data_IF_222671731821
#
_entry.id   IF_222671731821
#
_cell.length_a   1.000
_cell.length_b   1.000
_cell.length_c   1.000
_cell.angle_alpha   90.00
_cell.angle_beta   90.00
_cell.angle_gamma   90.00
#
_symmetry.space_group_name_H-M   'P 1'
#
loop_
_entity.id
_entity.type
_entity.pdbx_description
1 polymer ?
#
# COMPACT_ATOMS: atom_id res chain seq x y z
N UNK A 1 13.72 3.83 -2.99
CA UNK A 1 13.66 2.48 -3.43
C UNK A 1 13.12 2.35 -4.45
N UNK A 2 12.82 2.09 -5.20
CA UNK A 2 12.24 1.22 -6.67
C UNK A 2 11.24 0.44 -6.17
N UNK A 3 9.78 0.07 -6.46
CA UNK A 3 9.19 -1.07 -5.95
C UNK A 3 8.25 -0.93 -7.43
N UNK A 4 7.53 -1.39 -8.14
CA UNK A 4 6.23 -2.13 -9.14
C UNK A 4 4.83 -2.21 -8.35
N UNK A 5 4.09 -1.25 -9.33
CA UNK A 5 2.58 -0.98 -8.56
C UNK A 5 1.88 -1.95 -9.48
N UNK A 6 0.36 -2.12 -8.81
CA UNK A 6 -0.70 -3.02 -10.08
C UNK A 6 -0.69 -2.01 -11.69
N UNK A 7 -0.24 -1.34 -11.52
CA UNK A 7 -0.24 -0.91 -13.25
C UNK A 7 1.42 -1.39 -13.93
N UNK A 8 1.69 -2.24 -12.97
CA UNK A 8 3.35 -2.59 -13.78
C UNK A 8 4.24 -1.69 -13.75
N UNK A 9 3.68 -0.55 -13.39
CA UNK A 9 4.92 0.65 -14.05
C UNK A 9 5.93 0.63 -12.28
N UNK A 10 7.33 0.75 -12.87
CA UNK A 10 8.34 0.86 -11.69
C UNK A 10 8.23 2.02 -10.97
N UNK A 11 8.34 2.91 -9.91
CA UNK A 11 8.26 3.78 -8.97
C UNK A 11 8.76 3.91 -7.88
N UNK A 12 9.38 4.95 -7.64
CA UNK A 12 10.23 5.41 -6.43
C UNK A 12 9.71 5.67 -4.90
N UNK A 13 9.50 4.30 -4.47
CA UNK A 13 9.39 4.99 -2.75
C UNK A 13 10.17 5.47 -1.81
N UNK A 14 10.12 6.50 -0.86
CA UNK A 14 10.65 7.07 -0.30
C UNK A 14 10.28 6.50 1.29
N UNK A 15 9.29 5.66 1.41
CA UNK A 15 8.90 5.01 2.84
C UNK A 15 7.85 4.36 2.75
N UNK A 16 7.71 2.94 2.99
CA UNK A 16 6.49 1.99 3.08
C UNK A 16 6.00 1.86 4.43
N UNK A 17 4.72 1.76 4.77
CA UNK A 17 4.03 1.52 6.36
C UNK A 17 2.84 0.57 5.86
N UNK A 18 2.89 -0.50 6.64
CA UNK A 18 2.00 -1.31 7.23
C UNK A 18 0.10 -0.52 7.16
N UNK A 19 -0.72 -0.16 7.28
CA UNK A 19 -1.94 0.17 7.79
C UNK A 19 -3.08 -0.41 7.62
N UNK A 20 -4.07 -0.69 8.39
CA UNK A 20 -5.55 -1.16 8.67
C UNK A 20 -6.28 -0.28 8.64
N UNK A 21 -7.20 -0.45 7.67
CA UNK A 21 -8.33 0.61 7.05
C UNK A 21 -9.34 -0.34 7.62
N UNK A 22 -10.33 -0.06 8.47
CA UNK A 22 -11.63 -0.12 8.62
C UNK A 22 -12.43 0.13 7.50
N UNK A 23 -12.57 -0.90 6.48
CA UNK A 23 -13.73 -0.56 5.22
C UNK A 23 -15.26 -1.48 5.45
N UNK A 24 -15.85 -0.30 5.27
CA UNK A 24 -17.61 -0.78 5.22
C UNK A 24 -17.56 -1.75 4.39
N UNK A 25 -18.13 -2.80 4.61
CA UNK A 25 -18.53 -4.31 3.56
C UNK A 25 -19.80 -3.07 2.67
N UNK A 26 -19.69 -3.49 1.76
CA UNK A 26 -20.67 -2.70 0.82
C UNK A 26 -21.53 -3.18 0.47
N UNK A 27 -21.68 -4.75 0.58
CA UNK A 27 -23.16 -5.81 0.38
C UNK A 27 -23.79 -5.86 1.68
N UNK A 28 -23.08 -5.84 2.77
CA UNK A 28 -24.37 -6.40 4.12
C UNK A 28 -23.96 -5.15 5.24
N UNK A 29 -23.35 -3.45 4.74
CA UNK A 29 -23.80 -2.50 5.45
C UNK A 29 -23.27 -1.94 6.73
N UNK A 30 -22.72 -3.20 7.56
CA UNK A 30 -23.08 -3.46 8.95
C UNK A 30 -21.21 -4.16 9.24
N UNK A 31 -20.29 -4.60 8.52
CA UNK A 31 -19.44 -5.39 8.89
C UNK A 31 -18.32 -4.05 8.59
N UNK A 32 -17.43 -3.72 9.20
CA UNK A 32 -16.28 -2.99 9.31
C UNK A 32 -15.58 -4.08 9.31
N UNK A 33 -14.55 -4.60 8.13
CA UNK A 33 -13.47 -5.44 7.73
C UNK A 33 -12.31 -4.98 8.19
N UNK A 34 -11.45 -4.90 8.81
CA UNK A 34 -10.04 -4.23 8.26
C UNK A 34 -9.19 -4.96 7.63
N UNK A 35 -9.04 -3.97 6.39
CA UNK A 35 -8.58 -4.47 5.42
C UNK A 35 -6.80 -3.95 5.33
N UNK A 36 -5.84 -5.03 5.03
CA UNK A 36 -4.61 -4.16 5.18
C UNK A 36 -3.83 -3.48 4.31
N UNK A 37 -3.61 -2.44 3.73
CA UNK A 37 -2.87 -1.91 3.31
C UNK A 37 -1.10 -1.71 3.73
N UNK A 38 -0.30 -1.14 2.30
CA UNK A 38 0.89 -0.19 2.03
C UNK A 38 0.38 0.85 1.96
N UNK A 39 0.83 1.99 2.89
CA UNK A 39 1.24 3.14 2.52
C UNK A 39 2.37 3.59 1.97
N UNK A 40 2.48 4.28 0.68
CA UNK A 40 3.55 4.37 0.01
C UNK A 40 3.78 5.94 0.09
N UNK A 41 5.07 6.07 0.03
CA UNK A 41 5.25 7.88 -0.11
C UNK A 41 6.08 7.65 -1.31
N UNK A 42 5.54 8.06 -2.52
CA UNK A 42 5.82 8.52 -3.86
C UNK A 42 6.93 9.40 -3.96
N UNK A 43 7.77 9.29 -4.74
CA UNK A 43 8.61 10.16 -5.29
C UNK A 43 8.02 11.00 -7.03
N UNK A 44 7.71 11.52 -7.14
CA UNK A 44 7.40 12.08 -8.05
C UNK A 44 8.50 13.11 -8.71
N UNK A 45 8.68 13.47 -9.88
CA UNK A 45 9.84 14.31 -10.46
C UNK A 45 9.99 15.88 -9.62
N UNK A 46 8.98 16.35 -9.48
CA UNK A 46 8.50 17.55 -9.15
C UNK A 46 8.09 17.73 -7.68
N UNK A 47 7.09 16.73 -7.30
CA UNK A 47 6.00 16.17 -6.11
C UNK A 47 6.14 15.22 -5.46
N UNK A 48 5.81 14.78 -4.02
CA UNK A 48 5.71 13.69 -3.64
C UNK A 48 4.22 13.82 -3.03
N UNK A 49 3.71 12.37 -3.10
CA UNK A 49 2.40 11.96 -2.58
C UNK A 49 2.59 10.89 -2.12
N UNK A 50 1.44 10.50 -0.98
CA UNK A 50 0.74 8.99 -0.57
C UNK A 50 -0.09 8.43 -1.22
N UNK A 51 0.26 7.15 -1.42
CA UNK A 51 -0.66 6.15 -2.16
C UNK A 51 -0.88 5.14 -1.17
N UNK A 52 -1.97 4.53 -1.26
CA UNK A 52 -2.36 2.83 -0.23
C UNK A 52 -2.38 2.04 -1.93
N UNK A 53 -1.68 0.83 -1.44
CA UNK A 53 -2.03 -0.12 -2.10
C UNK A 53 -2.16 -1.34 -0.90
N UNK A 54 -3.24 -2.35 -1.78
CA UNK A 54 -3.79 -3.55 -1.22
C UNK A 54 -2.32 -4.45 -0.77
N UNK A 55 -2.25 -4.91 0.52
CA UNK A 55 -1.01 -5.68 1.34
C UNK A 55 -0.50 -6.51 0.50
N UNK A 56 -1.51 -7.58 -0.03
CA UNK A 56 -1.34 -8.72 -0.83
C UNK A 56 -0.80 -8.60 -2.09
N UNK A 57 -1.50 -8.04 -2.84
CA UNK A 57 -1.26 -7.25 -3.98
C UNK A 57 0.43 -6.62 -3.81
N UNK A 58 0.41 -6.29 -3.10
CA UNK A 58 1.82 -5.16 -3.36
C UNK A 58 2.76 -5.96 -2.96
N UNK A 59 2.59 -7.18 -1.89
CA UNK A 59 3.84 -8.43 -1.23
C UNK A 59 4.09 -8.88 -2.98
N UNK A 60 2.47 -9.21 -3.23
CA UNK A 60 3.16 -10.17 -4.34
C UNK A 60 3.97 -9.74 -5.48
N UNK A 61 3.86 -8.62 -6.06
CA UNK A 61 4.51 -7.44 -6.96
C UNK A 61 5.92 -7.35 -6.40
N UNK A 62 6.22 -7.23 -5.23
CA UNK A 62 7.70 -7.08 -4.81
C UNK A 62 7.73 -7.57 -3.21
N UNK A 63 8.17 -8.84 -3.98
CA UNK A 63 8.24 -9.65 -2.70
C UNK A 63 9.85 -9.43 -1.80
N UNK A 64 10.44 -8.26 -2.37
CA UNK A 64 11.86 -8.23 -1.60
C UNK A 64 11.92 -6.78 -1.07
N UNK A 65 10.72 -6.40 -0.86
CA UNK A 65 10.24 -5.15 0.05
C UNK A 65 9.74 -5.71 1.06
N UNK A 66 10.78 -6.01 2.56
CA UNK A 66 10.02 -6.08 3.63
C UNK A 66 9.61 -4.55 4.42
N UNK A 67 8.23 -5.03 5.00
CA UNK A 67 7.66 -4.09 5.18
C UNK A 67 7.80 -4.02 6.73
N UNK A 68 8.18 -3.65 7.53
CA UNK A 68 8.32 -3.47 9.27
C UNK A 68 6.63 -2.81 9.91
N UNK A 69 6.35 -3.95 10.21
CA UNK A 69 5.17 -2.95 11.01
C UNK A 69 5.55 -2.48 12.18
N UNK A 70 5.07 -1.16 11.90
CA UNK A 70 5.35 -0.09 13.41
C UNK A 70 4.25 -1.01 14.31
N UNK A 71 4.82 -1.50 14.83
CA UNK A 71 4.37 -1.83 16.44
C UNK A 71 4.04 -0.50 17.28
#
# INVERSE_FOLDING_TARGET
>A
MKFKDPQGRIREGLYFKKVKFPVRDAVHGDTLKLEEYVEVKIKGRNREWVQWYKYDEFKRLNPHIVIENAN
#
